data_IF_077690445819
#
_entry.id   IF_077690445819
#
_cell.length_a   1.000
_cell.length_b   1.000
_cell.length_c   1.000
_cell.angle_alpha   90.00
_cell.angle_beta   90.00
_cell.angle_gamma   90.00
#
_symmetry.space_group_name_H-M   'P 1'
#
loop_
_entity.id
_entity.type
_entity.pdbx_description
1 polymer ?
#
# COMPACT_ATOMS: atom_id res chain seq x y z
N UNK A 1 11.84 -10.84 6.47
CA UNK A 1 11.83 -9.18 7.08
C UNK A 1 12.95 -9.26 7.85
N UNK A 2 13.11 -9.66 9.01
CA UNK A 2 14.61 -9.63 9.65
C UNK A 2 15.83 -10.30 8.93
N UNK A 3 15.79 -11.06 8.33
CA UNK A 3 16.21 -12.19 7.36
C UNK A 3 17.07 -11.15 6.10
N UNK A 4 16.67 -10.10 5.99
CA UNK A 4 16.38 -8.82 4.69
C UNK A 4 17.12 -8.05 4.64
N UNK A 5 16.68 -7.06 6.10
CA UNK A 5 16.64 -5.73 6.55
C UNK A 5 17.09 -5.93 8.03
N UNK A 6 17.88 -7.02 8.56
CA UNK A 6 18.15 -7.01 9.77
C UNK A 6 17.28 -6.58 10.57
N UNK A 7 17.81 -6.74 11.82
CA UNK A 7 16.88 -6.23 13.14
C UNK A 7 16.70 -4.43 13.43
N UNK A 8 15.57 -4.16 13.18
CA UNK A 8 15.49 -2.55 12.86
C UNK A 8 15.34 -2.31 14.27
N UNK A 9 15.56 -2.85 15.50
CA UNK A 9 15.16 -2.62 17.07
C UNK A 9 13.86 -2.03 17.36
N UNK A 10 14.02 -0.80 17.53
CA UNK A 10 12.72 -0.53 18.02
C UNK A 10 11.38 -0.70 16.98
N UNK A 11 11.66 -0.64 15.83
CA UNK A 11 10.55 -0.19 14.35
C UNK A 11 10.46 -1.98 14.12
N UNK A 12 11.12 -3.10 14.47
CA UNK A 12 11.27 -4.44 14.21
C UNK A 12 9.36 -5.07 13.89
N UNK A 13 8.83 -4.39 14.62
CA UNK A 13 7.14 -4.89 15.25
C UNK A 13 6.76 -4.07 14.16
N UNK A 14 6.42 -3.20 13.57
CA UNK A 14 5.90 -1.92 12.46
C UNK A 14 6.42 -2.83 11.15
N UNK A 15 8.01 -2.57 10.69
CA UNK A 15 8.41 -3.15 9.65
C UNK A 15 7.86 -4.78 9.26
N UNK A 16 7.57 -5.55 10.43
CA UNK A 16 6.91 -6.93 10.27
C UNK A 16 5.64 -6.61 9.91
N UNK A 17 4.74 -5.75 10.75
CA UNK A 17 3.42 -5.26 10.06
C UNK A 17 3.10 -5.14 8.69
N UNK A 18 4.17 -3.67 7.89
CA UNK A 18 3.88 -3.73 6.95
C UNK A 18 4.29 -5.10 6.07
N UNK A 19 5.94 -5.84 5.86
CA UNK A 19 5.68 -7.05 5.29
C UNK A 19 4.52 -8.08 5.25
N UNK A 20 3.59 -7.64 6.29
CA UNK A 20 2.17 -9.29 6.19
C UNK A 20 1.70 -7.96 5.31
N UNK A 21 0.99 -6.63 5.09
CA UNK A 21 0.17 -5.68 4.57
C UNK A 21 0.41 -5.93 2.91
N UNK A 22 1.88 -6.16 2.90
CA UNK A 22 2.44 -6.22 1.72
C UNK A 22 2.22 -7.44 0.63
N UNK A 23 2.31 -8.63 1.54
CA UNK A 23 1.91 -10.08 1.34
C UNK A 23 0.93 -10.09 0.70
N UNK A 24 -0.30 -9.81 1.99
CA UNK A 24 -1.62 -9.67 1.49
C UNK A 24 -2.37 -8.80 0.36
N UNK A 25 -1.61 -7.54 0.12
CA UNK A 25 -1.98 -6.65 -1.23
C UNK A 25 -1.23 -7.35 -2.30
N UNK A 26 -0.41 -8.52 -2.10
CA UNK A 26 0.24 -8.96 -3.35
C UNK A 26 0.02 -10.57 -3.85
N UNK A 27 -0.88 -11.37 -2.64
CA UNK A 27 -1.16 -12.10 -2.79
C UNK A 27 -0.08 -13.57 -2.53
N UNK A 28 0.78 -13.01 -2.33
CA UNK A 28 2.21 -13.66 -1.92
C UNK A 28 2.84 -13.73 -0.76
N UNK A 29 3.44 -15.20 -0.22
CA UNK A 29 3.94 -14.76 1.01
C UNK A 29 5.95 -14.68 0.79
N UNK A 30 6.42 -14.04 0.73
CA UNK A 30 7.79 -13.93 0.48
C UNK A 30 8.85 -14.62 1.06
N UNK A 31 10.25 -14.83 0.73
CA UNK A 31 10.87 -16.03 1.12
C UNK A 31 11.60 -15.48 2.14
N UNK A 32 11.95 -16.40 3.33
CA UNK A 32 12.64 -15.98 4.31
C UNK A 32 14.20 -16.31 3.84
N UNK A 33 15.12 -15.50 4.25
CA UNK A 33 17.00 -15.93 3.81
C UNK A 33 17.25 -16.51 4.79
N UNK A 34 18.21 -16.98 3.83
CA UNK A 34 19.38 -17.62 5.09
C UNK A 34 19.08 -19.05 5.64
N UNK A 35 17.97 -19.56 5.07
CA UNK A 35 17.61 -20.63 5.59
C UNK A 35 18.19 -22.03 4.48
N UNK A 36 19.07 -22.42 5.00
CA UNK A 36 19.79 -24.49 4.07
C UNK A 36 19.18 -24.72 4.74
N UNK A 37 19.21 -24.95 5.91
CA UNK A 37 18.72 -26.73 7.07
C UNK A 37 17.81 -25.66 8.19
N UNK A 38 16.58 -25.86 8.54
CA UNK A 38 15.65 -25.60 9.43
C UNK A 38 16.74 -25.56 10.82
N UNK A 39 16.66 -25.39 11.38
CA UNK A 39 17.56 -25.76 12.97
C UNK A 39 17.08 -27.20 13.56
N UNK A 40 18.17 -27.73 13.77
CA UNK A 40 17.90 -28.89 14.65
C UNK A 40 17.02 -29.08 16.14
N UNK A 41 17.21 -27.79 16.58
CA UNK A 41 16.48 -27.45 17.96
C UNK A 41 15.02 -27.38 18.52
N UNK A 42 14.16 -27.17 16.77
CA UNK A 42 12.43 -27.59 16.90
C UNK A 42 12.26 -28.98 16.27
N UNK A 43 11.96 -29.46 16.83
CA UNK A 43 10.59 -30.66 16.05
C UNK A 43 10.01 -30.28 14.80
N UNK A 44 9.85 -30.48 13.31
CA UNK A 44 9.17 -30.04 12.82
C UNK A 44 8.38 -30.84 11.92
N UNK A 45 8.21 -32.06 12.17
CA UNK A 45 7.56 -33.09 12.33
C UNK A 45 6.29 -32.77 12.06
N UNK A 46 5.36 -32.43 13.24
CA UNK A 46 4.34 -32.13 13.42
C UNK A 46 3.48 -31.41 12.56
N UNK A 47 4.31 -30.67 11.68
CA UNK A 47 3.75 -30.21 9.78
C UNK A 47 2.99 -28.69 9.88
N UNK A 48 2.16 -28.92 11.75
CA UNK A 48 1.61 -27.41 12.07
C UNK A 48 2.19 -25.94 11.58
N UNK A 49 3.59 -26.16 11.62
CA UNK A 49 4.21 -24.87 11.10
C UNK A 49 6.02 -25.39 9.56
N UNK A 50 5.61 -24.09 8.86
CA UNK A 50 6.57 -24.47 8.03
C UNK A 50 7.36 -23.56 7.43
N UNK A 51 8.63 -23.19 7.08
CA UNK A 51 9.36 -22.09 6.92
C UNK A 51 9.21 -21.54 5.17
N UNK A 52 8.78 -20.36 5.11
CA UNK A 52 8.69 -19.80 3.72
C UNK A 52 9.77 -20.09 2.88
N UNK A 53 10.41 -20.71 2.51
CA UNK A 53 12.09 -21.29 2.30
C UNK A 53 12.26 -20.38 0.16
N UNK A 54 10.93 -20.51 -0.04
CA UNK A 54 10.35 -19.92 -1.34
C UNK A 54 9.60 -18.86 -1.29
N UNK A 55 9.56 -17.81 -2.24
CA UNK A 55 8.87 -16.93 -2.79
C UNK A 55 7.39 -18.14 -2.88
N UNK A 56 6.05 -17.69 -2.25
CA UNK A 56 5.16 -18.58 -2.97
C UNK A 56 3.64 -18.11 -2.95
N UNK A 57 2.71 -18.02 -3.59
CA UNK A 57 1.67 -17.60 -3.85
C UNK A 57 0.27 -18.03 -2.07
N UNK A 58 -0.11 -16.87 -1.70
CA UNK A 58 -0.78 -16.97 -0.51
C UNK A 58 -2.21 -17.92 -1.13
N UNK A 59 -2.52 -19.33 -0.50
CA UNK A 59 -3.32 -19.97 -0.67
C UNK A 59 -4.70 -19.54 -0.10
N UNK A 60 -5.52 -19.20 -1.46
CA UNK A 60 -6.94 -19.07 -1.34
C UNK A 60 -7.88 -20.15 -0.38
N UNK A 61 -8.35 -19.41 0.55
CA UNK A 61 -9.01 -20.61 1.10
C UNK A 61 -10.34 -20.55 1.73
N UNK A 62 -11.00 -19.32 0.72
CA UNK A 62 -12.79 -19.20 0.76
C UNK A 62 -13.06 -18.47 1.95
N UNK A 63 -11.89 -18.35 2.75
CA UNK A 63 -11.39 -16.99 3.68
C UNK A 63 -10.64 -16.11 3.39
N UNK A 64 -10.60 -14.71 4.30
CA UNK A 64 -9.82 -13.48 4.16
C UNK A 64 -8.51 -14.70 4.75
N UNK A 65 -7.70 -13.74 4.13
CA UNK A 65 -6.27 -14.53 4.46
C UNK A 65 -5.67 -13.41 6.12
N UNK A 66 -5.06 -14.46 6.88
CA UNK A 66 -4.68 -13.56 7.91
C UNK A 66 -3.55 -14.23 8.66
N UNK A 67 -2.66 -13.24 9.25
CA UNK A 67 -1.36 -13.48 10.15
C UNK A 67 -1.12 -12.87 10.96
N UNK A 68 -0.34 -13.78 12.23
CA UNK A 68 0.20 -13.08 13.54
C UNK A 68 1.19 -12.20 13.13
N UNK A 69 2.01 -11.20 13.40
CA UNK A 69 3.19 -10.60 13.85
C UNK A 69 3.67 -10.39 15.57
N UNK A 70 4.55 -10.84 15.66
CA UNK A 70 5.23 -10.97 17.06
C UNK A 70 6.18 -10.38 17.42
N UNK A 71 6.56 -9.51 18.19
CA UNK A 71 7.88 -8.89 18.70
C UNK A 71 7.70 -9.16 20.07
N UNK A 72 9.36 -9.68 20.62
CA UNK A 72 9.48 -10.22 22.02
C UNK A 72 10.56 -8.90 21.90
N UNK A 73 10.50 -8.45 23.12
CA UNK A 73 11.43 -7.20 23.79
C UNK A 73 12.60 -7.47 24.65
N UNK A 74 13.93 -7.35 24.74
CA UNK A 74 15.11 -7.66 25.60
C UNK A 74 14.44 -7.46 27.04
N UNK A 75 13.69 -6.65 27.16
CA UNK A 75 13.33 -5.86 28.39
C UNK A 75 12.13 -7.20 29.07
N UNK A 76 11.75 -8.51 27.98
CA UNK A 76 10.18 -9.21 28.47
C UNK A 76 9.36 -8.79 28.47
N UNK A 77 9.52 -7.86 27.83
CA UNK A 77 7.76 -7.41 26.84
C UNK A 77 7.40 -7.56 25.91
N UNK A 78 6.39 -8.31 25.70
CA UNK A 78 6.06 -8.84 24.33
C UNK A 78 4.62 -8.34 23.57
N UNK A 79 4.63 -7.87 22.56
CA UNK A 79 3.44 -7.94 21.53
C UNK A 79 3.60 -8.85 20.40
N UNK A 80 2.06 -9.24 20.05
CA UNK A 80 1.26 -9.79 18.79
C UNK A 80 0.05 -9.17 18.55
N UNK A 81 0.12 -8.90 17.02
CA UNK A 81 -1.04 -8.64 16.54
C UNK A 81 -1.30 -9.40 15.71
N UNK A 82 -2.99 -10.14 15.39
CA UNK A 82 -3.42 -10.22 13.72
C UNK A 82 -3.72 -9.36 13.09
N UNK A 83 -3.30 -10.13 11.94
CA UNK A 83 -3.63 -8.62 10.90
C UNK A 83 -4.31 -10.11 9.86
N UNK A 84 -5.43 -9.58 9.54
CA UNK A 84 -7.23 -10.00 8.85
C UNK A 84 -7.12 -8.87 7.25
N UNK A 85 -6.71 -9.59 6.29
CA UNK A 85 -7.10 -9.35 4.58
C UNK A 85 -8.56 -8.33 4.61
N UNK A 86 -8.29 -7.29 4.01
CA UNK A 86 -9.38 -6.10 3.86
C UNK A 86 -10.71 -6.74 3.06
N UNK A 87 -11.87 -6.30 3.20
CA UNK A 87 -12.57 -7.35 3.03
C UNK A 87 -12.52 -6.43 1.02
N UNK A 88 -12.94 -7.25 0.10
CA UNK A 88 -13.29 -6.58 -1.26
C UNK A 88 -14.08 -5.28 -0.88
N UNK A 89 -13.59 -4.32 -1.97
CA UNK A 89 -14.01 -3.03 -2.09
C UNK A 89 -15.87 -3.32 -2.37
N UNK A 90 -16.92 -3.07 -1.76
CA UNK A 90 -17.55 -2.84 -2.36
C UNK A 90 -17.80 -1.74 -3.64
N UNK A 91 -18.77 -2.48 -4.41
CA UNK A 91 -18.96 -1.57 -5.78
C UNK A 91 -19.69 -0.47 -5.57
N UNK A 92 -18.94 0.44 -5.96
CA UNK A 92 -19.43 1.37 -5.97
C UNK A 92 -21.01 1.52 -6.94
N UNK A 93 -21.78 1.75 -5.29
CA UNK A 93 -23.64 1.25 -5.98
C UNK A 93 -23.69 2.85 -6.60
N UNK A 94 -24.04 2.59 -7.85
CA UNK A 94 -24.42 4.13 -8.11
C UNK A 94 -25.58 4.86 -7.55
N UNK A 95 -24.78 5.53 -6.89
CA UNK A 95 -25.98 6.50 -6.01
C UNK A 95 -27.23 7.19 -6.74
N UNK A 96 -28.22 7.29 -6.15
CA UNK A 96 -29.03 7.61 -7.07
C UNK A 96 -28.65 8.92 -7.45
N UNK A 97 -28.63 9.86 -8.74
CA UNK A 97 -27.96 10.74 -9.11
C UNK A 97 -28.44 11.56 -8.05
N UNK A 98 -28.21 12.62 -7.45
CA UNK A 98 -28.99 14.15 -6.54
C UNK A 98 -29.65 14.75 -7.53
N UNK A 99 -30.85 15.10 -7.97
CA UNK A 99 -31.62 15.73 -8.97
C UNK A 99 -30.88 17.38 -9.05
N UNK A 100 -29.76 17.64 -7.31
CA UNK A 100 -29.50 18.88 -8.11
C UNK A 100 -28.18 18.98 -8.29
N UNK A 101 -27.62 17.77 -8.18
CA UNK A 101 -26.26 17.99 -9.16
C UNK A 101 -26.17 17.66 -10.43
N UNK A 102 -25.55 18.92 -11.42
CA UNK A 102 -25.45 18.63 -12.46
C UNK A 102 -24.90 17.57 -13.12
N UNK A 103 -25.50 16.78 -14.60
CA UNK A 103 -24.46 15.70 -14.59
C UNK A 103 -23.20 15.60 -14.75
N UNK A 104 -22.80 15.14 -13.65
CA UNK A 104 -20.89 14.74 -13.60
C UNK A 104 -20.48 15.44 -15.00
N UNK A 105 -19.61 16.72 -14.99
CA UNK A 105 -18.82 16.60 -16.75
C UNK A 105 -18.74 15.61 -16.85
N UNK A 106 -19.18 15.17 -18.13
CA UNK A 106 -18.79 13.89 -19.04
C UNK A 106 -17.58 13.75 -19.15
N UNK A 107 -16.66 12.24 -19.20
CA UNK A 107 -15.53 12.00 -19.80
C UNK A 107 -15.14 12.35 -21.26
N UNK A 108 -15.92 13.48 -21.37
CA UNK A 108 -15.89 14.30 -23.14
C UNK A 108 -13.86 14.66 -23.00
N UNK A 109 -13.48 14.24 -24.13
CA UNK A 109 -12.19 14.76 -24.17
C UNK A 109 -12.26 16.39 -24.56
N UNK A 110 -12.91 16.80 -24.08
CA UNK A 110 -12.99 18.50 -24.13
C UNK A 110 -13.11 19.10 -22.47
N UNK A 111 -13.57 18.06 -21.54
CA UNK A 111 -13.31 18.94 -20.49
C UNK A 111 -11.80 19.51 -19.96
N UNK A 112 -12.07 20.75 -19.63
CA UNK A 112 -10.66 21.15 -18.93
C UNK A 112 -10.42 20.35 -17.59
N UNK A 113 -9.65 19.99 -17.42
CA UNK A 113 -9.21 19.41 -15.65
C UNK A 113 -7.64 20.36 -15.68
N UNK A 114 -7.59 20.63 -14.22
CA UNK A 114 -6.78 21.27 -13.70
C UNK A 114 -5.79 20.10 -12.75
N UNK A 115 -4.58 19.70 -12.69
CA UNK A 115 -3.49 19.44 -11.60
C UNK A 115 -3.14 20.73 -11.16
N UNK A 116 -3.20 21.08 -9.88
CA UNK A 116 -2.34 20.98 -8.87
C UNK A 116 -1.23 20.45 -7.82
N UNK A 117 -0.20 21.29 -8.43
CA UNK A 117 1.03 20.61 -7.31
C UNK A 117 1.30 22.14 -6.34
N UNK A 118 2.00 21.72 -5.28
CA UNK A 118 2.26 22.42 -4.48
C UNK A 118 3.15 22.15 -3.03
N UNK A 119 4.08 23.13 -2.63
CA UNK A 119 5.15 22.90 -2.29
C UNK A 119 5.60 23.83 -1.08
N UNK A 120 6.48 23.87 -0.56
CA UNK A 120 7.45 24.68 0.80
C UNK A 120 7.99 25.59 -0.09
N UNK A 121 8.88 25.28 -1.29
CA UNK A 121 9.95 25.83 -2.39
C UNK A 121 9.61 25.79 -3.66
N UNK A 122 9.82 26.37 -4.85
CA UNK A 122 9.74 26.62 -6.05
C UNK A 122 10.33 25.13 -6.26
N UNK A 123 11.57 24.67 -5.66
CA UNK A 123 12.27 23.47 -6.26
C UNK A 123 11.69 22.53 -5.80
N UNK A 124 10.82 22.26 -4.89
CA UNK A 124 10.02 21.33 -4.27
C UNK A 124 8.55 21.08 -5.02
N UNK A 125 8.32 22.33 -5.31
CA UNK A 125 7.17 22.12 -6.61
C UNK A 125 7.67 21.50 -7.91
N UNK A 126 8.95 21.76 -8.25
CA UNK A 126 9.18 21.45 -9.76
C UNK A 126 9.68 20.01 -9.40
N UNK A 127 10.08 19.00 -8.18
CA UNK A 127 10.07 18.04 -7.79
C UNK A 127 9.12 16.81 -7.72
N UNK A 128 8.00 18.00 -7.24
CA UNK A 128 7.08 16.86 -7.30
C UNK A 128 6.09 17.13 -8.47
N UNK A 129 6.28 17.79 -9.07
CA UNK A 129 5.70 17.78 -10.89
C UNK A 129 6.14 16.64 -11.05
N UNK A 130 7.68 16.77 -11.42
CA UNK A 130 8.93 15.97 -11.75
C UNK A 130 8.06 14.44 -11.66
N UNK A 131 7.71 14.31 -10.09
CA UNK A 131 6.96 12.87 -9.60
C UNK A 131 6.34 12.36 -9.73
N UNK A 132 5.13 13.19 -9.98
CA UNK A 132 3.34 13.12 -10.63
C UNK A 132 3.82 12.77 -11.56
N UNK A 133 4.25 12.95 -12.58
CA UNK A 133 4.57 12.91 -14.42
C UNK A 133 4.69 11.44 -14.49
N UNK A 134 6.01 11.11 -13.88
CA UNK A 134 6.78 10.10 -13.61
C UNK A 134 5.61 9.12 -13.26
N UNK A 135 4.87 9.16 -12.42
CA UNK A 135 4.13 8.03 -11.65
C UNK A 135 2.91 8.07 -12.23
N UNK A 136 2.04 8.91 -12.79
CA UNK A 136 0.76 9.06 -14.13
C UNK A 136 1.70 7.95 -15.33
N UNK A 137 2.87 8.31 -16.16
CA UNK A 137 3.60 7.98 -17.06
C UNK A 137 3.42 6.04 -16.85
N UNK A 138 3.62 5.72 -15.60
CA UNK A 138 3.98 4.07 -15.06
C UNK A 138 2.96 3.57 -14.75
N UNK A 139 1.39 4.20 -14.93
CA UNK A 139 0.17 3.58 -14.35
C UNK A 139 -0.90 4.24 -15.47
N UNK A 140 -1.87 3.47 -15.19
CA UNK A 140 -3.27 3.63 -16.40
C UNK A 140 -4.31 4.74 -15.46
N UNK A 141 -3.95 5.22 -14.06
CA UNK A 141 -4.53 6.04 -14.13
C UNK A 141 -5.33 7.20 -14.12
N UNK A 142 -6.86 7.19 -14.35
CA UNK A 142 -7.59 8.10 -14.81
C UNK A 142 -7.03 10.01 -14.69
N UNK A 143 -7.42 10.41 -15.44
CA UNK A 143 -6.95 12.12 -15.57
C UNK A 143 -7.90 12.51 -14.47
N UNK A 144 -9.12 12.27 -14.15
CA UNK A 144 -10.02 12.56 -13.49
C UNK A 144 -9.52 12.30 -11.86
N UNK A 145 -9.43 11.01 -11.66
CA UNK A 145 -8.80 10.56 -10.78
C UNK A 145 -7.44 11.43 -9.82
N UNK A 146 -7.11 11.39 -10.37
CA UNK A 146 -5.68 11.93 -10.77
C UNK A 146 -5.35 13.86 -10.50
N UNK A 147 -6.60 14.11 -10.95
CA UNK A 147 -7.27 15.99 -10.79
C UNK A 147 -8.02 15.46 -9.40
N UNK A 148 -8.92 14.53 -9.15
CA UNK A 148 -9.57 14.64 -8.02
C UNK A 148 -8.36 14.31 -6.61
N UNK A 149 -7.37 13.52 -6.68
CA UNK A 149 -6.54 13.50 -5.74
C UNK A 149 -5.80 14.41 -5.21
N UNK A 150 -5.36 15.19 -6.37
CA UNK A 150 -4.48 16.14 -6.09
C UNK A 150 -4.76 17.03 -5.33
N UNK A 151 -6.51 17.28 -5.61
CA UNK A 151 -7.43 18.65 -4.69
C UNK A 151 -7.63 18.08 -3.04
N UNK A 152 -8.04 16.52 -3.36
CA UNK A 152 -8.78 15.86 -1.46
C UNK A 152 -8.16 15.73 -0.80
N UNK A 153 -6.71 14.97 -1.61
CA UNK A 153 -5.92 13.85 -0.78
C UNK A 153 -4.81 14.65 -0.38
N UNK A 154 -4.13 15.61 -1.16
CA UNK A 154 -2.95 16.68 -0.49
C UNK A 154 -3.05 17.62 0.20
N UNK A 155 -2.19 18.38 0.98
CA UNK A 155 -2.22 19.25 1.69
C UNK A 155 -1.73 20.38 0.48
N UNK A 156 -2.43 21.55 0.73
CA UNK A 156 -2.43 22.68 0.03
C UNK A 156 -1.14 23.71 0.86
N UNK A 157 -0.06 24.06 0.22
CA UNK A 157 1.07 24.79 0.47
C UNK A 157 0.89 26.46 -0.47
N UNK A 158 2.08 27.11 0.36
CA UNK A 158 2.23 28.28 -0.42
C UNK A 158 2.22 28.48 -1.90
N UNK A 159 3.50 27.55 -2.17
CA UNK A 159 4.36 27.77 -3.70
C UNK A 159 3.24 26.64 -4.19
N UNK A 160 2.66 27.34 -5.38
CA UNK A 160 1.50 26.53 -6.25
C UNK A 160 1.85 26.35 -7.61
N UNK A 161 2.04 25.36 -8.62
CA UNK A 161 1.93 24.87 -9.90
C UNK A 161 0.53 24.45 -10.67
N UNK A 162 -0.55 25.46 -11.60
CA UNK A 162 -1.62 24.25 -11.91
C UNK A 162 -1.25 23.90 -13.42
N UNK A 163 -1.08 22.95 -13.80
CA UNK A 163 -1.26 22.61 -15.54
C UNK A 163 -2.63 22.01 -15.61
N UNK A 164 -3.01 22.81 -16.79
CA UNK A 164 -4.35 22.57 -17.57
C UNK A 164 -4.52 22.03 -18.47
N UNK A 165 -5.35 21.26 -18.95
CA UNK A 165 -5.54 20.44 -19.94
C UNK A 165 -6.59 19.44 -20.20
N UNK A 166 -6.81 19.18 -21.10
CA UNK A 166 -8.14 18.09 -21.74
C UNK A 166 -7.52 16.86 -22.20
#
# INVERSE_FOLDING_TARGET
LKSNIGHTQAAAGVAGMMKMILAMRQDTLPKSLHISRPTSVVDWSSGAVRLVTESTPWPETGRPRRAGVSSFGISGTNGHLILEEAPAPEPAEDEPADPFTEPSADDSADTVRSWMVSGKSRAVVGEQAARLAASVRASDASVLDVAHALVSSRVAMDRRAVVVGS
#
